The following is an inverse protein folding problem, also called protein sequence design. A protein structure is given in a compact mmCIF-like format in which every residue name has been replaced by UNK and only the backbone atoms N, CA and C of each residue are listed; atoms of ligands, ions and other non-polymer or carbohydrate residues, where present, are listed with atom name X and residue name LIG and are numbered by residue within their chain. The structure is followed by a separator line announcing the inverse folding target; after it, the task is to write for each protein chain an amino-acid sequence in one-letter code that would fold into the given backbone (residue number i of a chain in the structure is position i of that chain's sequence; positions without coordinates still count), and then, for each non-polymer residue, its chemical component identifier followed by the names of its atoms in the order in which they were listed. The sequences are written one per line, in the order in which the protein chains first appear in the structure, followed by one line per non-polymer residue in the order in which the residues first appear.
data_IF_123785523588
#
_entry.id   IF_123785523588
#
_cell.length_a   1.000
_cell.length_b   1.000
_cell.length_c   1.000
_cell.angle_alpha   90.00
_cell.angle_beta   90.00
_cell.angle_gamma   90.00
#
_symmetry.space_group_name_H-M   'P 1'
#
loop_
_entity.id
_entity.type
_entity.pdbx_description
1 polymer ?
#
# COMPACT_ATOMS: atom_id res chain seq x y z
N UNK A 1 14.57 18.02 -7.20
CA UNK A 1 13.20 18.71 -7.42
C UNK A 1 12.66 18.00 -5.92
N UNK A 2 12.19 18.85 -4.87
CA UNK A 2 11.00 18.15 -3.66
C UNK A 2 9.88 17.58 -3.63
N UNK A 3 9.54 16.24 -3.48
CA UNK A 3 7.98 16.23 -3.26
C UNK A 3 7.45 16.23 -2.50
N UNK A 4 6.70 16.98 -2.37
CA UNK A 4 5.55 17.28 -0.81
C UNK A 4 4.32 16.66 -1.36
N UNK A 5 3.72 15.88 -0.30
CA UNK A 5 2.61 15.14 0.25
C UNK A 5 1.87 15.78 0.98
N UNK A 6 0.77 15.63 0.49
CA UNK A 6 -0.17 16.02 1.51
C UNK A 6 -1.31 14.84 2.25
N UNK A 7 -1.36 14.32 3.34
CA UNK A 7 -1.99 12.99 3.23
C UNK A 7 -3.69 13.44 4.01
N UNK A 8 -4.74 12.78 3.57
CA UNK A 8 -5.91 12.50 3.60
C UNK A 8 -6.66 11.24 4.63
N UNK A 9 -7.22 10.74 5.42
CA UNK A 9 -7.55 10.06 6.44
C UNK A 9 -9.26 9.60 6.07
N UNK A 10 -9.70 8.46 5.77
CA UNK A 10 -11.07 8.27 5.04
C UNK A 10 -11.63 6.64 5.80
N UNK A 11 -12.62 6.16 6.67
CA UNK A 11 -12.97 4.90 6.33
C UNK A 11 -12.58 3.88 5.41
N UNK A 12 -12.21 4.48 3.89
CA UNK A 12 -11.64 3.58 3.09
C UNK A 12 -11.31 3.87 2.10
N UNK A 13 -10.82 3.46 1.05
CA UNK A 13 -10.66 3.48 -0.55
C UNK A 13 -11.06 2.96 -1.22
N UNK A 14 -11.72 2.99 -2.74
CA UNK A 14 -12.21 2.76 -3.64
C UNK A 14 -11.93 3.61 -5.11
N UNK A 15 -11.09 3.82 -5.35
CA UNK A 15 -10.84 4.71 -6.43
C UNK A 15 -11.03 6.02 -6.25
N UNK A 16 -11.79 6.22 -5.14
CA UNK A 16 -11.99 7.41 -4.32
C UNK A 16 -12.09 7.69 -2.61
N UNK A 17 -11.59 8.93 -2.40
CA UNK A 17 -11.58 8.60 -0.78
C UNK A 17 -13.39 8.54 -0.50
N UNK A 18 -13.52 7.41 0.66
CA UNK A 18 -14.41 6.58 1.22
C UNK A 18 -14.57 7.32 2.70
N UNK A 19 -16.02 8.61 2.65
CA UNK A 19 -15.81 8.72 4.19
C UNK A 19 -14.79 9.46 5.03
N UNK A 20 -14.81 10.78 4.47
CA UNK A 20 -13.38 11.56 4.69
C UNK A 20 -13.22 11.24 6.58
N UNK A 21 -12.49 11.67 7.49
CA UNK A 21 -12.19 11.14 8.54
C UNK A 21 -11.14 12.76 9.13
N UNK A 22 -11.28 13.49 10.12
CA UNK A 22 -10.87 14.06 10.33
C UNK A 22 -9.73 13.51 10.93
N UNK A 23 -8.24 14.44 11.22
CA UNK A 23 -7.14 13.86 11.54
C UNK A 23 -7.26 13.37 13.42
N UNK A 24 -7.71 13.80 14.07
CA UNK A 24 -8.33 13.56 15.08
C UNK A 24 -8.68 11.90 15.64
N UNK A 25 -9.95 11.63 14.66
CA UNK A 25 -10.58 10.63 14.14
C UNK A 25 -9.61 9.27 13.97
N UNK A 26 -8.82 10.02 12.81
CA UNK A 26 -8.22 8.99 12.51
C UNK A 26 -7.28 8.28 13.55
N UNK A 27 -6.59 9.39 13.96
CA UNK A 27 -5.31 8.85 15.54
C UNK A 27 -6.35 8.13 16.33
N UNK A 28 -7.92 8.62 17.00
CA UNK A 28 -8.36 7.47 17.59
C UNK A 28 -8.70 5.96 16.99
N UNK A 29 -9.00 5.69 15.83
CA UNK A 29 -8.82 4.23 15.38
C UNK A 29 -7.64 3.65 15.14
N UNK A 30 -6.81 4.69 15.28
CA UNK A 30 -5.16 4.03 14.36
C UNK A 30 -4.66 3.44 16.28
N UNK A 31 -5.47 3.96 17.08
CA UNK A 31 -5.23 4.00 19.31
C UNK A 31 -5.92 2.71 18.97
N UNK A 32 -7.18 2.76 18.69
CA UNK A 32 -7.97 1.74 18.99
C UNK A 32 -7.63 0.66 18.04
N UNK A 33 -6.95 0.45 17.05
CA UNK A 33 -6.54 -1.32 16.05
C UNK A 33 -7.80 -1.46 15.14
N UNK A 34 -8.96 -0.15 15.16
CA UNK A 34 -9.99 0.32 13.69
C UNK A 34 -9.72 0.47 12.76
N UNK A 35 -10.49 0.11 11.59
CA UNK A 35 -9.83 0.07 10.30
C UNK A 35 -9.77 1.37 9.95
N UNK A 36 -8.87 1.83 9.11
CA UNK A 36 -8.90 3.26 7.54
C UNK A 36 -8.32 3.41 6.98
N UNK A 37 -8.00 4.73 6.43
CA UNK A 37 -6.94 4.67 4.88
C UNK A 37 -6.17 5.84 5.04
N UNK A 38 -5.15 5.87 5.01
CA UNK A 38 -4.26 7.25 4.48
C UNK A 38 -3.90 7.31 3.16
N UNK A 39 -4.04 8.46 2.50
CA UNK A 39 -4.45 8.75 1.08
C UNK A 39 -3.04 9.70 1.10
N UNK A 40 -1.75 9.67 0.38
CA UNK A 40 -1.13 10.14 0.03
C UNK A 40 -1.21 11.06 -0.95
N UNK A 41 -1.28 12.32 -1.08
CA UNK A 41 -1.63 12.94 -2.42
C UNK A 41 -0.45 14.04 -3.00
N UNK A 42 0.16 14.67 -4.27
CA UNK A 42 0.78 14.90 -4.30
C UNK A 42 1.05 16.53 -4.50
N UNK A 43 1.40 17.30 -3.89
CA UNK A 43 1.65 18.82 -4.04
C UNK A 43 2.89 19.50 -4.88
N UNK A 44 2.52 20.41 -5.82
CA UNK A 44 3.96 20.54 -6.42
C UNK A 44 3.26 21.85 -7.93
N UNK A 45 3.92 23.20 -7.22
CA UNK A 45 3.62 24.12 -7.87
C UNK A 45 2.50 24.30 -9.19
N UNK A 46 1.60 24.56 -9.17
CA UNK A 46 0.18 24.79 -9.91
C UNK A 46 -0.47 23.99 -9.32
N UNK A 47 -0.94 24.83 -8.22
CA UNK A 47 -1.52 24.47 -6.67
C UNK A 47 -2.87 23.54 -6.78
N UNK A 48 -2.60 22.11 -6.39
CA UNK A 48 -4.10 21.60 -6.05
C UNK A 48 -3.69 20.38 -5.94
N UNK A 49 -3.98 18.94 -4.59
CA UNK A 49 -4.02 17.65 -4.31
C UNK A 49 -5.31 17.33 -3.70
N UNK A 50 -6.02 16.31 -4.21
CA UNK A 50 -7.57 15.78 -3.38
C UNK A 50 -7.52 14.05 -4.07
N UNK A 51 -8.65 13.37 -3.25
CA UNK A 51 -10.27 13.67 -2.65
C UNK A 51 -10.88 14.33 -3.99
N UNK A 52 -11.95 14.78 -3.57
CA UNK A 52 -13.37 14.77 -4.82
C UNK A 52 -12.99 15.29 -6.13
N UNK A 53 -12.05 16.49 -6.33
CA UNK A 53 -12.11 17.64 -7.34
C UNK A 53 -10.77 17.28 -7.94
N UNK A 54 -10.45 16.10 -8.76
CA UNK A 54 -9.65 15.94 -9.89
C UNK A 54 -8.05 16.01 -9.62
N UNK A 55 -7.92 15.45 -8.41
CA UNK A 55 -6.31 15.33 -8.50
C UNK A 55 -5.99 13.56 -8.55
N UNK A 56 -4.52 13.44 -8.61
CA UNK A 56 -4.56 11.99 -8.76
C UNK A 56 -3.60 11.40 -6.71
N UNK A 57 -4.15 10.15 -6.60
CA UNK A 57 -2.74 9.66 -5.33
C UNK A 57 -1.50 9.61 -6.00
N UNK A 58 -0.71 9.39 -5.02
CA UNK A 58 0.71 8.88 -5.35
C UNK A 58 0.53 7.69 -3.96
N UNK A 59 -0.04 7.30 -2.86
CA UNK A 59 0.07 6.10 -2.74
C UNK A 59 -1.26 6.65 -1.62
N UNK A 60 -1.73 4.81 -1.41
CA UNK A 60 -2.65 4.86 -0.29
C UNK A 60 -2.37 3.56 0.22
N UNK A 61 -2.30 3.92 2.01
CA UNK A 61 -2.93 2.85 2.79
C UNK A 61 -3.72 2.38 3.67
N UNK A 62 -3.58 1.50 3.70
CA UNK A 62 -4.83 0.82 4.68
C UNK A 62 -5.01 0.15 5.61
N UNK A 63 -5.28 0.19 6.81
CA UNK A 63 -4.77 0.11 7.89
C UNK A 63 -5.90 -0.33 8.85
N UNK A 64 -5.48 -2.21 9.42
CA UNK A 64 -6.40 -2.68 10.26
C UNK A 64 -5.49 -3.43 11.82
N UNK A 65 -4.83 -2.69 12.46
CA UNK A 65 -3.93 -3.30 13.36
C UNK A 65 -4.93 -4.29 13.82
N UNK A 66 -5.86 -4.54 14.34
CA UNK A 66 -6.53 -5.81 15.36
C UNK A 66 -6.39 -6.84 14.07
N UNK A 67 -6.48 -6.56 13.03
CA UNK A 67 -6.15 -7.57 12.50
C UNK A 67 -4.39 -7.87 11.94
N UNK A 68 -2.96 -7.35 12.23
CA UNK A 68 -2.20 -7.01 12.33
C UNK A 68 -2.08 -6.97 10.76
N UNK A 69 -3.08 -6.32 10.24
CA UNK A 69 -3.20 -5.73 8.53
C UNK A 69 -2.82 -4.70 8.17
N UNK A 70 -1.76 -4.53 7.18
CA UNK A 70 -1.32 -2.32 6.58
C UNK A 70 -0.97 -2.53 4.78
N UNK A 71 -2.08 -2.62 4.15
CA UNK A 71 -1.69 -2.31 2.70
C UNK A 71 -0.94 -1.43 2.43
N UNK A 72 -0.06 -1.14 1.32
CA UNK A 72 0.51 -0.29 0.60
C UNK A 72 0.26 -0.20 -1.05
N UNK A 73 -0.70 0.45 -1.57
CA UNK A 73 -0.58 0.73 -3.10
C UNK A 73 0.18 2.01 -3.53
N UNK A 74 0.57 2.21 -4.29
CA UNK A 74 1.30 3.08 -5.45
C UNK A 74 0.70 3.08 -6.64
N UNK A 75 0.56 4.25 -7.15
CA UNK A 75 0.49 4.77 -8.19
C UNK A 75 1.01 5.53 -9.36
N UNK A 76 1.05 5.52 -10.57
CA UNK A 76 1.52 6.57 -11.30
C UNK A 76 1.02 7.88 -11.51
N UNK A 77 1.51 8.86 -12.50
CA UNK A 77 1.02 10.02 -13.10
C UNK A 77 0.25 10.09 -13.79
N UNK A 78 -0.76 8.93 -14.56
CA UNK A 78 -1.82 8.59 -14.48
C UNK A 78 -2.38 8.22 -14.33
N UNK A 79 -2.10 8.07 -12.61
CA UNK A 79 -3.13 6.94 -11.44
C UNK A 79 -3.79 5.60 -11.65
N UNK A 80 -2.85 5.12 -12.18
CA UNK A 80 -2.73 3.73 -12.57
C UNK A 80 -1.99 2.79 -11.24
N UNK A 81 -2.37 2.11 -10.63
CA UNK A 81 -2.04 1.25 -10.05
C UNK A 81 -0.76 0.62 -10.30
N UNK A 82 0.53 1.02 -9.92
CA UNK A 82 1.51 0.33 -10.43
C UNK A 82 2.38 -0.77 -9.32
N UNK A 83 2.21 -0.32 -8.28
CA UNK A 83 2.46 -1.93 -6.80
C UNK A 83 1.05 -1.89 -5.74
N UNK A 84 1.19 -2.52 -5.16
CA UNK A 84 0.32 -3.32 -4.26
C UNK A 84 1.54 -4.17 -3.27
N UNK A 85 1.42 -3.24 -1.80
CA UNK A 85 3.09 -4.37 -0.88
C UNK A 85 1.54 -4.78 0.11
N UNK A 86 1.31 -6.17 1.06
CA UNK A 86 0.74 -6.78 1.57
C UNK A 86 1.61 -6.84 2.93
N UNK A 87 1.66 -5.89 3.99
CA UNK A 87 2.46 -6.31 5.18
C UNK A 87 1.54 -6.87 6.07
N UNK A 88 1.94 -7.69 7.13
CA UNK A 88 1.40 -7.86 8.54
C UNK A 88 2.15 -7.66 9.23
N UNK A 89 1.75 -7.58 10.67
CA UNK A 89 2.46 -7.47 11.82
C UNK A 89 2.76 -8.51 12.31
N UNK A 90 4.05 -9.20 13.04
CA UNK A 90 4.70 -10.33 13.57
C UNK A 90 4.20 -9.86 15.07
N UNK A 91 4.38 -11.24 15.99
CA UNK A 91 4.11 -11.24 17.41
C UNK A 91 4.49 -10.62 17.84
N UNK A 92 5.95 -10.20 17.60
CA UNK A 92 6.91 -9.42 18.28
C UNK A 92 6.40 -7.46 17.61
N UNK A 93 5.48 -7.43 16.85
CA UNK A 93 4.92 -6.32 16.47
C UNK A 93 5.73 -5.39 15.19
N UNK A 94 6.55 -6.39 14.76
CA UNK A 94 7.41 -5.57 13.35
C UNK A 94 6.46 -5.93 12.04
N UNK A 95 7.05 -5.16 10.83
CA UNK A 95 5.86 -5.55 9.72
C UNK A 95 6.61 -6.11 9.00
N UNK A 96 6.49 -6.99 8.28
CA UNK A 96 6.70 -8.52 7.66
C UNK A 96 6.06 -8.04 6.56
N UNK A 97 6.51 -8.19 5.14
CA UNK A 97 6.48 -7.80 4.06
C UNK A 97 5.83 -9.31 3.56
N UNK A 98 4.54 -9.64 3.49
CA UNK A 98 3.64 -10.68 3.00
C UNK A 98 3.89 -10.83 1.30
N UNK A 99 3.23 -9.40 0.94
CA UNK A 99 3.11 -10.02 -0.57
C UNK A 99 3.44 -8.63 -1.57
N UNK A 100 3.95 -8.84 -2.82
CA UNK A 100 4.23 -7.96 -3.52
C UNK A 100 3.82 -7.86 -4.21
N UNK A 101 2.41 -7.51 -5.58
CA UNK A 101 2.62 -7.60 -7.03
C UNK A 101 2.66 -5.66 -7.44
N UNK A 102 3.23 -5.96 -8.54
CA UNK A 102 3.64 -5.07 -9.51
C UNK A 102 2.86 -5.07 -10.93
N UNK A 103 2.55 -4.28 -11.62
CA UNK A 103 2.08 -3.80 -12.52
C UNK A 103 3.06 -2.92 -13.81
N UNK A 104 2.66 -3.48 -14.78
CA UNK A 104 3.56 -2.86 -15.90
C UNK A 104 2.78 -2.63 -17.36
N UNK A 105 2.95 -1.70 -18.03
CA UNK A 105 2.14 -1.17 -19.23
C UNK A 105 2.44 -0.52 -19.98
N UNK A 106 2.10 -0.41 -21.19
CA UNK A 106 2.61 0.79 -22.46
C UNK A 106 1.79 2.03 -21.46
N UNK A 107 2.10 2.92 -22.01
CA UNK A 107 1.36 4.26 -21.42
C UNK A 107 -0.26 4.31 -21.93
N UNK A 108 -0.27 3.90 -23.32
CA UNK A 108 -1.85 3.91 -23.90
C UNK A 108 -2.60 2.75 -23.49
N UNK A 109 -2.17 1.66 -22.32
CA UNK A 109 -3.09 0.51 -21.43
C UNK A 109 -3.58 1.54 -20.24
N UNK A 110 -4.73 1.75 -20.34
CA UNK A 110 -5.21 2.78 -19.15
C UNK A 110 -6.86 1.85 -18.38
N UNK A 111 -7.18 2.77 -17.90
CA UNK A 111 -8.45 2.63 -17.45
C UNK A 111 -8.78 1.32 -16.35
N UNK A 112 -10.14 0.87 -16.66
CA UNK A 112 -10.34 -0.15 -16.13
C UNK A 112 -10.33 -1.60 -16.72
N UNK A 113 -9.32 -1.52 -17.96
CA UNK A 113 -8.47 -2.39 -18.79
C UNK A 113 -7.12 -2.70 -18.00
N UNK A 114 -6.41 -1.73 -17.40
CA UNK A 114 -4.97 -1.85 -17.21
C UNK A 114 -4.95 -2.68 -16.13
N UNK A 115 -5.31 -3.28 -15.15
CA UNK A 115 -5.24 -3.86 -13.59
C UNK A 115 -5.77 -5.49 -14.42
N UNK A 116 -6.42 -5.53 -15.30
CA UNK A 116 -6.36 -6.91 -16.33
C UNK A 116 -5.33 -7.75 -17.00
N UNK A 117 -5.01 -6.34 -18.12
CA UNK A 117 -4.18 -6.94 -19.28
C UNK A 117 -2.80 -6.18 -19.50
N UNK A 118 -2.08 -5.65 -17.79
CA UNK A 118 -0.86 -5.02 -17.57
C UNK A 118 0.29 -6.58 -17.20
N UNK A 119 1.25 -6.57 -17.60
CA UNK A 119 2.16 -7.34 -16.96
C UNK A 119 2.22 -7.36 -15.76
N UNK A 120 1.81 -8.54 -14.88
CA UNK A 120 2.05 -8.76 -13.31
C UNK A 120 2.64 -9.31 -12.61
N UNK A 121 3.37 -9.06 -11.73
CA UNK A 121 4.36 -9.88 -11.10
C UNK A 121 3.90 -9.52 -9.51
N UNK A 122 3.73 -11.22 -8.96
CA UNK A 122 3.61 -11.25 -7.77
C UNK A 122 4.72 -12.46 -6.89
N UNK A 123 5.08 -11.73 -5.49
CA UNK A 123 5.78 -12.24 -5.12
C UNK A 123 5.59 -12.64 -3.45
N UNK A 124 5.11 -13.67 -3.52
CA UNK A 124 5.04 -14.24 -1.71
C UNK A 124 5.45 -14.21 -1.06
N UNK A 125 5.69 -13.75 0.08
CA UNK A 125 6.87 -14.42 1.64
C UNK A 125 5.85 -15.52 2.31
N UNK A 126 6.52 -15.70 2.83
CA UNK A 126 6.57 -16.77 4.30
C UNK A 126 7.55 -16.17 5.57
N UNK A 127 7.02 -16.11 6.78
CA UNK A 127 8.23 -16.03 7.75
C UNK A 127 9.19 -17.26 8.12
N UNK A 128 8.93 -18.31 7.33
CA UNK A 128 10.00 -19.31 7.50
C UNK A 128 10.95 -19.15 6.16
N UNK A 129 11.26 -17.72 5.57
CA UNK A 129 12.01 -17.46 4.48
C UNK A 129 12.01 -18.18 3.21
N UNK A 130 10.65 -19.39 2.90
CA UNK A 130 10.07 -18.81 1.60
C UNK A 130 9.87 -18.23 0.34
N UNK A 131 9.96 -18.29 -0.50
CA UNK A 131 9.80 -17.31 -1.70
C UNK A 131 9.18 -17.83 -2.71
N UNK A 132 7.86 -17.32 -2.95
CA UNK A 132 7.20 -17.72 -4.51
C UNK A 132 7.06 -16.90 -5.06
N UNK A 133 7.42 -16.44 -6.72
CA UNK A 133 6.98 -15.38 -7.86
C UNK A 133 6.18 -16.23 -8.53
N UNK A 134 5.60 -15.51 -9.51
CA UNK A 134 4.45 -15.36 -10.50
C UNK A 134 4.46 -14.77 -11.13
N UNK A 135 4.86 -14.65 -12.62
CA UNK A 135 4.89 -13.83 -13.57
C UNK A 135 3.78 -14.24 -14.42
N UNK A 136 2.91 -13.03 -14.37
CA UNK A 136 1.77 -13.05 -15.76
C UNK A 136 2.21 -12.24 -16.74
N UNK A 137 2.81 -11.82 -17.82
CA UNK A 137 3.29 -11.35 -19.02
C UNK A 137 2.54 -9.89 -19.37
N UNK A 138 1.02 -11.01 -19.56
CA UNK A 138 -0.03 -10.44 -19.74
C UNK A 138 -1.54 -10.20 -19.38
N UNK A 139 -0.93 -10.03 -17.67
CA UNK A 139 -2.26 -10.25 -16.76
C UNK A 139 -2.92 -11.16 -17.11
N UNK A 140 -4.42 -10.95 -16.96
CA UNK A 140 -5.33 -12.01 -16.91
C UNK A 140 -5.73 -12.97 -18.58
N UNK A 141 -5.41 -12.50 -19.51
CA UNK A 141 -5.03 -12.69 -20.68
C UNK A 141 -3.64 -13.24 -21.07
N UNK A 142 -2.67 -13.58 -20.67
CA UNK A 142 -1.29 -14.63 -20.96
C UNK A 142 -1.25 -15.39 -19.44
N UNK A 143 -0.28 -16.15 -20.78
CA UNK A 143 0.70 -17.43 -19.90
C UNK A 143 0.60 -17.27 -18.28
N UNK A 144 0.55 -18.31 -17.50
CA UNK A 144 0.95 -18.03 -16.19
C UNK A 144 2.40 -18.52 -15.75
N UNK A 145 3.70 -18.15 -15.43
CA UNK A 145 4.64 -18.66 -14.87
C UNK A 145 4.47 -18.70 -12.96
N UNK A 146 5.11 -19.84 -12.79
CA UNK A 146 5.65 -19.98 -11.43
C UNK A 146 6.64 -20.46 -10.80
N UNK A 147 7.44 -19.50 -10.18
CA UNK A 147 8.97 -19.84 -9.32
C UNK A 147 8.89 -19.97 -7.89
N UNK A 148 9.59 -21.47 -7.35
CA UNK A 148 9.28 -21.48 -6.12
C UNK A 148 10.81 -21.81 -5.72
N UNK A 149 11.02 -20.83 -4.27
CA UNK A 149 12.55 -21.12 -3.83
C UNK A 149 12.37 -20.85 -2.42
N UNK A 150 13.17 -21.68 -2.20
CA UNK A 150 13.02 -22.25 -0.59
C UNK A 150 14.66 -21.90 0.08
N UNK A 151 15.00 -20.45 -0.34
CA UNK A 151 16.27 -19.98 -0.01
C UNK A 151 15.57 -18.65 1.18
N UNK A 152 16.19 -18.91 2.19
CA UNK A 152 15.89 -18.16 3.44
C UNK A 152 16.28 -16.42 3.14
N UNK A 153 15.11 -16.11 2.59
CA UNK A 153 15.37 -14.85 2.47
C UNK A 153 15.84 -13.98 4.03
N UNK A 154 16.87 -13.36 4.36
CA UNK A 154 16.97 -12.46 5.40
C UNK A 154 15.28 -11.45 4.88
N UNK A 155 14.33 -11.35 5.75
CA UNK A 155 13.26 -10.20 5.93
C UNK A 155 13.95 -9.16 5.98
N UNK A 156 14.94 -7.82 5.60
CA UNK A 156 15.17 -6.84 5.72
C UNK A 156 13.95 -5.94 6.90
N UNK A 157 14.26 -6.18 8.00
CA UNK A 157 13.20 -5.55 8.41
C UNK A 157 13.81 -3.51 8.78
N UNK A 158 12.62 -3.32 7.95
CA UNK A 158 12.53 -1.69 7.42
C UNK A 158 12.56 -1.03 9.04
N UNK A 159 13.49 -0.05 8.99
CA UNK A 159 13.95 0.49 10.57
C UNK A 159 13.18 1.83 10.25
N UNK A 160 12.06 1.59 11.13
CA UNK A 160 11.45 3.04 10.88
C UNK A 160 10.49 3.34 11.43
N UNK A 161 9.26 2.21 10.70
CA UNK A 161 8.07 2.44 10.63
C UNK A 161 7.47 1.92 12.53
N UNK A 162 7.28 2.28 13.62
CA UNK A 162 6.85 2.39 15.10
C UNK A 162 5.42 2.74 14.30
N UNK A 163 4.56 1.70 15.17
CA UNK A 163 3.33 2.09 15.63
C UNK A 163 3.15 3.52 16.19
N UNK A 164 2.60 4.34 15.95
CA UNK A 164 2.23 5.59 16.85
C UNK A 164 2.01 5.59 18.07
N UNK A 165 1.03 4.81 18.43
CA UNK A 165 0.25 3.96 19.86
C UNK A 165 1.22 3.82 21.28
N UNK A 166 2.40 4.20 21.07
CA UNK A 166 3.62 3.79 21.79
C UNK A 166 3.72 5.01 22.91
N UNK A 167 3.52 6.19 22.70
CA UNK A 167 3.97 7.39 23.48
C UNK A 167 3.67 8.17 24.42
N UNK A 168 2.60 7.06 25.62
CA UNK A 168 1.88 8.24 26.39
C UNK A 168 2.02 7.38 27.70
N UNK A 169 2.89 6.50 28.26
CA UNK A 169 3.06 6.19 29.59
C UNK A 169 4.23 6.12 30.25
N UNK A 170 5.11 6.94 31.07
CA UNK A 170 5.91 7.28 32.04
C UNK A 170 6.46 8.16 32.79
N UNK A 171 5.34 9.35 33.04
CA UNK A 171 5.52 10.10 34.13
C UNK A 171 5.21 10.77 34.83
N UNK A 172 4.98 10.09 36.19
CA UNK A 172 4.79 10.10 38.03
C UNK A 172 5.71 9.73 38.58
#
# INVERSE_FOLDING_TARGET
MTLTLAAVYADGWDDAVVNPLAPAAARARDAAGEPYSVVLLRTGTGGMATAPDGRRPYAVLDLAWADNYCQLARFDAAGRRISRHELRRTPDGDLFLREVQTWSGPPELDGPEFPRAAARHTTTYLLAGERTDIDEPQGDRGPRARLHSSRAATPTATPGLRSMAGAARARR
#
